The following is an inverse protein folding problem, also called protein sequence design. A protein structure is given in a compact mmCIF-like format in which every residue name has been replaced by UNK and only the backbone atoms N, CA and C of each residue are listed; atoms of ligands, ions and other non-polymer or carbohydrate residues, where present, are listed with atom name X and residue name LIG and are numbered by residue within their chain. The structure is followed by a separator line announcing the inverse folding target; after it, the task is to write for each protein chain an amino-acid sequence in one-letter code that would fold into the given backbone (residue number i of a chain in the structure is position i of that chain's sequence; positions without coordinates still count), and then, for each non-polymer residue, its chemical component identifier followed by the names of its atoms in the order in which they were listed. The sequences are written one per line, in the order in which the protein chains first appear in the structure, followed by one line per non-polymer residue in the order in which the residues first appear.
data_IF_486522602306
#
_entry.id   IF_486522602306
#
_cell.length_a   1.000
_cell.length_b   1.000
_cell.length_c   1.000
_cell.angle_alpha   90.00
_cell.angle_beta   90.00
_cell.angle_gamma   90.00
#
_symmetry.space_group_name_H-M   'P 1'
#
loop_
_entity.id
_entity.type
_entity.pdbx_description
1 polymer ?
#
# COMPACT_ATOMS: atom_id res chain seq x y z
N UNK A 1 10.77 9.16 6.75
CA UNK A 1 9.61 8.63 7.73
C UNK A 1 8.38 9.79 6.85
N UNK A 2 7.88 8.17 6.25
CA UNK A 2 6.42 9.01 5.69
C UNK A 2 5.53 7.99 5.69
N UNK A 3 4.09 8.52 6.10
CA UNK A 3 3.14 7.61 6.51
C UNK A 3 2.22 7.47 4.64
N UNK A 4 1.96 6.52 4.54
CA UNK A 4 1.29 6.22 2.98
C UNK A 4 -0.42 5.91 3.78
N UNK A 5 -1.33 6.96 3.29
CA UNK A 5 -2.53 6.52 3.55
C UNK A 5 -3.30 5.32 2.03
N UNK A 6 -4.50 4.78 2.11
CA UNK A 6 -5.40 4.10 1.77
C UNK A 6 -5.29 4.12 0.20
N UNK A 7 -5.51 5.61 -0.09
CA UNK A 7 -5.53 5.94 -1.48
C UNK A 7 -4.35 5.48 -2.45
N UNK A 8 -3.12 6.19 -2.08
CA UNK A 8 -1.90 6.02 -1.93
C UNK A 8 -1.27 4.33 -2.54
N UNK A 9 -1.72 3.72 -1.20
CA UNK A 9 -1.39 2.26 -1.42
C UNK A 9 -1.71 1.57 -2.85
N UNK A 10 -3.61 1.97 -2.65
CA UNK A 10 -4.52 1.21 -3.82
C UNK A 10 -4.13 1.71 -5.52
N UNK A 11 -3.14 3.29 -5.35
CA UNK A 11 -2.57 3.45 -6.74
C UNK A 11 -1.24 2.45 -6.99
N UNK A 12 -0.44 2.18 -5.77
CA UNK A 12 0.76 1.71 -6.12
C UNK A 12 0.47 0.09 -6.17
N UNK A 13 -1.35 -0.19 -6.26
CA UNK A 13 -1.27 -1.94 -6.17
C UNK A 13 -2.55 -2.19 -7.87
N UNK A 14 -2.28 -1.01 -8.50
CA UNK A 14 -3.02 -1.30 -9.72
C UNK A 14 -2.27 -1.01 -10.78
N UNK A 15 -2.06 -2.32 -11.91
CA UNK A 15 -1.22 -2.00 -13.09
C UNK A 15 -1.00 -1.24 -14.03
N UNK A 16 -2.24 -0.46 -13.90
CA UNK A 16 -2.73 1.22 -14.87
C UNK A 16 -2.92 2.10 -13.70
N UNK A 17 -2.52 2.10 -12.95
CA UNK A 17 -2.73 3.76 -11.93
C UNK A 17 -1.34 4.62 -11.78
N UNK A 18 -1.52 5.56 -11.38
CA UNK A 18 -0.65 6.17 -11.44
C UNK A 18 0.71 6.92 -11.75
N UNK A 19 1.43 6.48 -12.79
CA UNK A 19 2.73 6.60 -13.00
C UNK A 19 3.85 7.44 -12.39
N UNK A 20 2.83 8.49 -12.02
CA UNK A 20 4.00 9.97 -10.73
C UNK A 20 3.56 9.25 -9.68
N UNK A 21 3.02 8.52 -9.12
CA UNK A 21 2.46 7.91 -7.17
C UNK A 21 3.70 6.76 -7.86
N UNK A 22 3.89 5.80 -8.71
CA UNK A 22 4.61 4.48 -8.90
C UNK A 22 5.96 5.45 -8.67
N UNK A 23 6.66 6.51 -9.60
CA UNK A 23 7.74 6.75 -9.82
C UNK A 23 8.16 7.79 -8.37
N UNK A 24 7.23 8.49 -7.39
CA UNK A 24 7.61 8.61 -6.08
C UNK A 24 7.81 8.16 -5.05
N UNK A 25 6.91 6.49 -5.36
CA UNK A 25 7.36 5.47 -4.44
C UNK A 25 8.50 4.83 -4.11
N UNK A 26 9.22 4.51 -5.68
CA UNK A 26 10.21 3.96 -6.21
C UNK A 26 11.49 4.95 -5.74
N UNK A 27 11.36 6.27 -5.33
CA UNK A 27 12.20 7.03 -4.98
C UNK A 27 12.48 6.91 -3.59
N UNK A 28 11.22 6.08 -2.83
CA UNK A 28 11.31 6.44 -1.30
C UNK A 28 12.53 4.99 -0.97
N UNK A 29 13.01 5.13 0.04
CA UNK A 29 13.14 3.78 1.17
C UNK A 29 12.64 3.19 1.43
N UNK A 30 12.55 1.59 1.40
CA UNK A 30 10.94 1.36 2.17
C UNK A 30 11.21 1.24 3.42
N UNK A 31 12.64 1.24 4.42
CA UNK A 31 12.31 1.45 5.80
C UNK A 31 11.71 3.09 5.97
N UNK A 32 11.67 4.03 5.41
CA UNK A 32 11.21 5.46 5.39
C UNK A 32 9.67 5.25 5.28
N UNK A 33 8.68 4.41 4.56
CA UNK A 33 7.97 3.87 4.64
C UNK A 33 6.82 3.34 5.51
N UNK A 34 5.64 4.10 5.93
CA UNK A 34 4.96 3.55 7.04
C UNK A 34 3.56 3.07 6.53
N UNK A 35 2.55 2.45 7.38
CA UNK A 35 1.45 2.61 7.13
C UNK A 35 0.83 2.37 8.31
N UNK A 36 -0.44 2.76 8.62
CA UNK A 36 -1.25 2.42 9.72
C UNK A 36 -1.92 1.14 9.86
N UNK A 37 -2.10 1.00 11.64
CA UNK A 37 -3.14 -0.21 11.47
C UNK A 37 -4.71 -0.12 11.18
N UNK A 38 -4.82 1.29 10.62
CA UNK A 38 -6.63 1.87 10.58
C UNK A 38 -6.25 1.48 8.84
N UNK A 39 -5.26 1.82 8.11
CA UNK A 39 -4.81 2.27 6.47
C UNK A 39 -5.15 0.40 6.36
N UNK A 40 -4.47 -0.43 7.23
CA UNK A 40 -4.36 -1.53 6.96
C UNK A 40 -5.86 -2.39 6.94
N UNK A 41 -6.27 -1.84 7.98
CA UNK A 41 -7.57 -3.20 8.05
C UNK A 41 -8.56 -2.01 6.85
N UNK A 42 -8.78 -0.72 6.63
CA UNK A 42 -9.24 -0.24 5.38
C UNK A 42 -9.34 -1.16 4.15
N UNK A 43 -8.19 -1.45 3.67
CA UNK A 43 -7.27 -2.52 2.57
C UNK A 43 -7.54 -3.59 2.91
N UNK A 44 -7.66 -4.01 4.06
CA UNK A 44 -7.93 -5.67 4.35
C UNK A 44 -9.84 -5.90 3.83
N UNK A 45 -10.06 -4.84 4.56
CA UNK A 45 -11.61 -4.56 4.79
C UNK A 45 -12.09 -4.48 3.20
N UNK A 46 -11.35 -3.80 2.17
CA UNK A 46 -12.13 -3.81 0.96
C UNK A 46 -11.65 -4.69 0.52
N UNK A 47 -10.56 -5.56 0.15
CA UNK A 47 -10.59 -6.74 -0.40
C UNK A 47 -11.52 -7.70 -0.36
N UNK A 48 -11.50 -8.47 1.31
CA UNK A 48 -12.67 -9.17 1.63
C UNK A 48 -14.10 -8.72 1.54
N UNK A 49 -14.50 -7.67 0.80
CA UNK A 49 -15.60 -7.06 0.53
C UNK A 49 -15.72 -6.83 -1.19
N UNK A 50 -14.78 -7.00 -2.29
CA UNK A 50 -14.78 -6.91 -2.70
C UNK A 50 -14.59 -5.14 -3.65
N UNK A 51 -14.56 -3.90 -2.67
CA UNK A 51 -14.48 -2.85 -3.23
C UNK A 51 -13.29 -2.43 -3.87
N UNK A 52 -12.61 -3.22 -3.61
CA UNK A 52 -10.67 -2.83 -3.73
C UNK A 52 -10.89 -4.03 -4.39
N UNK A 53 -10.37 -3.90 -6.34
CA UNK A 53 -10.20 -4.90 -7.27
C UNK A 53 -8.18 -4.89 -7.02
N UNK A 54 -8.20 -6.05 -6.16
CA UNK A 54 -6.74 -5.47 -5.70
C UNK A 54 -6.17 -6.75 -6.20
N UNK A 55 -4.28 -7.37 -6.35
CA UNK A 55 -4.30 -8.65 -6.43
C UNK A 55 -3.76 -9.02 -5.32
N UNK A 56 -3.66 -10.31 -5.08
CA UNK A 56 -2.90 -10.51 -3.73
C UNK A 56 -1.73 -10.72 -4.11
N UNK A 57 -0.64 -10.26 -4.53
CA UNK A 57 0.60 -9.70 -4.69
C UNK A 57 0.53 -8.09 -3.98
N UNK A 58 -0.32 -7.41 -4.15
CA UNK A 58 -0.72 -6.50 -3.36
C UNK A 58 -0.76 -6.62 -1.63
N UNK A 59 -1.49 -7.51 -1.48
CA UNK A 59 -1.79 -7.88 0.32
C UNK A 59 0.28 -8.28 0.40
N UNK A 60 1.11 -8.81 0.15
CA UNK A 60 1.98 -9.48 1.01
C UNK A 60 2.93 -7.50 0.71
N UNK A 61 2.81 -7.13 -0.20
CA UNK A 61 3.35 -5.81 0.14
C UNK A 61 3.10 -4.80 1.07
N UNK A 62 1.72 -4.85 1.52
CA UNK A 62 1.11 -4.22 2.53
C UNK A 62 1.46 -4.85 3.99
N UNK A 63 1.90 -5.97 3.83
CA UNK A 63 2.48 -7.14 5.18
C UNK A 63 3.86 -6.88 5.36
N UNK A 64 4.73 -6.96 4.09
CA UNK A 64 6.27 -6.15 4.03
C UNK A 64 6.12 -4.86 4.57
N UNK A 65 5.60 -4.24 4.61
CA UNK A 65 5.44 -2.75 4.95
C UNK A 65 5.55 -2.29 6.84
N UNK A 66 4.59 -3.50 7.53
CA UNK A 66 4.84 -3.55 8.52
C UNK A 66 6.13 -4.39 9.42
N UNK A 67 6.83 -5.39 8.51
CA UNK A 67 7.80 -5.73 9.07
C UNK A 67 8.95 -5.26 9.20
N UNK A 68 9.14 -3.95 8.67
CA UNK A 68 10.33 -2.91 8.64
C UNK A 68 10.56 -2.43 9.75
N UNK A 69 9.09 -2.87 10.71
CA UNK A 69 8.94 -2.17 12.49
C UNK A 69 9.14 -3.12 13.59
N UNK A 70 9.67 -4.03 13.66
CA UNK A 70 10.61 -4.65 14.53
C UNK A 70 12.14 -4.77 14.29
#
# INVERSE_FOLDING_TARGET
MIILDTNVLSELMKPKKSEIVRNWAVQQSLTDLFTTTITQAEILYGIAYHKLKLSIKSVATIITIKFQVR
#
